data_IF_629924306105
#
_entry.id   IF_629924306105
#
_cell.length_a   1.000
_cell.length_b   1.000
_cell.length_c   1.000
_cell.angle_alpha   90.00
_cell.angle_beta   90.00
_cell.angle_gamma   90.00
#
_symmetry.space_group_name_H-M   'P 1'
#
loop_
_entity.id
_entity.type
_entity.pdbx_description
1 polymer ?
#
# COMPACT_ATOMS: atom_id res chain seq x y z
N UNK A 1 -0.07 64.72 -24.93
CA UNK A 1 -0.21 63.99 -26.02
C UNK A 1 0.12 62.46 -25.66
N UNK A 2 -0.59 61.71 -26.23
CA UNK A 2 0.31 59.83 -26.14
C UNK A 2 0.29 59.68 -27.50
N UNK A 3 1.89 59.34 -28.13
CA UNK A 3 2.24 59.58 -29.11
C UNK A 3 1.50 58.29 -29.94
N UNK A 4 1.61 58.26 -31.31
CA UNK A 4 0.74 56.71 -31.88
C UNK A 4 1.49 55.74 -31.76
N UNK A 5 2.65 55.56 -31.87
CA UNK A 5 3.95 54.88 -31.40
C UNK A 5 4.21 54.43 -30.05
N UNK A 6 3.93 55.36 -29.51
CA UNK A 6 4.06 54.47 -27.52
C UNK A 6 3.04 53.86 -27.69
N UNK A 7 1.85 53.87 -28.02
CA UNK A 7 0.27 53.13 -28.08
C UNK A 7 0.58 51.70 -28.65
N UNK A 8 1.46 51.89 -29.39
CA UNK A 8 1.44 50.59 -30.54
C UNK A 8 2.73 49.80 -29.63
N UNK A 9 3.24 50.22 -29.00
CA UNK A 9 3.89 49.44 -28.58
C UNK A 9 3.57 48.70 -27.00
N UNK A 10 2.75 49.82 -26.23
CA UNK A 10 1.73 49.13 -25.47
C UNK A 10 1.20 48.30 -25.36
N UNK A 11 0.38 48.37 -27.20
CA UNK A 11 -0.19 47.15 -27.78
C UNK A 11 0.91 45.65 -27.55
N UNK A 12 2.05 46.06 -28.26
CA UNK A 12 2.72 44.63 -28.45
C UNK A 12 3.16 44.10 -26.82
N UNK A 13 3.63 44.93 -25.88
CA UNK A 13 3.60 44.45 -24.62
C UNK A 13 2.49 44.23 -23.69
N UNK A 14 1.23 44.62 -24.19
CA UNK A 14 0.29 43.46 -24.00
C UNK A 14 0.16 42.22 -24.39
N UNK A 15 -0.16 42.37 -25.66
CA UNK A 15 -0.51 40.61 -26.40
C UNK A 15 1.31 39.67 -25.95
N UNK A 16 1.91 40.43 -25.66
CA UNK A 16 3.14 39.55 -24.96
C UNK A 16 3.07 39.13 -23.83
N UNK A 17 2.27 40.15 -22.55
CA UNK A 17 1.93 40.22 -21.47
C UNK A 17 3.40 40.77 -20.34
N UNK A 18 3.58 41.35 -20.81
CA UNK A 18 4.55 42.54 -20.26
C UNK A 18 4.71 44.11 -19.68
N UNK A 19 2.87 44.10 -19.70
CA UNK A 19 2.31 45.36 -19.15
C UNK A 19 2.09 45.54 -17.88
N UNK A 20 2.38 46.53 -16.84
CA UNK A 20 1.84 46.65 -16.00
C UNK A 20 0.11 47.62 -15.97
N UNK A 21 0.07 47.32 -14.71
CA UNK A 21 -1.85 47.51 -14.11
C UNK A 21 -1.89 49.29 -14.64
N UNK A 22 -0.90 49.87 -14.48
CA UNK A 22 -0.73 51.31 -15.16
C UNK A 22 -1.10 51.52 -16.01
N UNK A 23 -0.40 50.96 -17.42
CA UNK A 23 0.03 50.84 -18.87
C UNK A 23 -1.55 50.30 -19.17
N UNK A 24 -2.03 49.41 -18.69
CA UNK A 24 -3.06 48.25 -18.91
C UNK A 24 -4.79 49.52 -18.80
N UNK A 25 -4.38 50.08 -17.83
CA UNK A 25 -5.29 51.45 -17.46
C UNK A 25 -5.39 52.40 -18.29
N UNK A 26 -3.93 52.78 -19.07
CA UNK A 26 -4.17 54.42 -19.89
C UNK A 26 -4.40 53.62 -21.19
N UNK A 27 -3.83 52.00 -21.80
CA UNK A 27 -4.56 51.42 -22.62
C UNK A 27 -6.02 51.31 -23.13
N UNK A 28 -6.58 50.60 -21.89
CA UNK A 28 -8.14 51.04 -21.27
C UNK A 28 -8.91 52.30 -21.71
N UNK A 29 -8.40 53.36 -20.79
CA UNK A 29 -8.55 55.01 -21.18
C UNK A 29 -8.48 55.59 -22.52
N UNK A 30 -7.32 55.25 -23.45
CA UNK A 30 -7.03 55.54 -24.99
C UNK A 30 -8.31 54.40 -25.84
N UNK A 31 -8.59 53.57 -25.33
CA UNK A 31 -9.59 52.69 -26.44
C UNK A 31 -10.86 52.76 -25.78
N UNK A 32 -11.12 53.51 -25.03
CA UNK A 32 -12.29 54.12 -24.17
C UNK A 32 -12.61 55.21 -24.66
N UNK A 33 -12.17 55.86 -25.42
CA UNK A 33 -12.23 57.64 -26.31
C UNK A 33 -12.54 56.86 -27.58
N UNK A 34 -13.71 58.25 -28.08
CA UNK A 34 -14.01 58.75 -29.52
C UNK A 34 -13.43 58.65 -30.86
N UNK A 35 -12.18 59.04 -30.73
CA UNK A 35 -11.41 59.43 -31.47
C UNK A 35 -10.00 59.15 -31.68
N UNK A 36 -10.00 57.50 -32.48
CA UNK A 36 -8.56 56.65 -32.46
C UNK A 36 -8.65 56.61 -34.07
N UNK A 37 -7.14 56.59 -34.25
CA UNK A 37 -6.87 56.76 -35.75
C UNK A 37 -7.58 55.27 -36.40
N UNK A 38 -7.48 55.40 -37.50
CA UNK A 38 -7.95 54.32 -38.34
C UNK A 38 -7.22 53.05 -38.30
N UNK A 39 -6.15 52.93 -38.30
CA UNK A 39 -5.43 52.31 -38.33
C UNK A 39 -5.27 51.10 -37.15
N UNK A 40 -6.24 51.92 -35.81
CA UNK A 40 -5.73 51.15 -34.70
C UNK A 40 -7.77 50.75 -33.85
N UNK A 41 -8.31 51.21 -35.26
CA UNK A 41 -9.66 50.60 -34.57
C UNK A 41 -10.21 48.84 -34.73
N UNK A 42 -9.21 48.26 -35.57
CA UNK A 42 -8.69 47.02 -35.14
C UNK A 42 -8.64 46.34 -34.36
N UNK A 43 -7.77 46.80 -33.38
CA UNK A 43 -6.92 47.32 -32.10
C UNK A 43 -7.86 47.23 -31.00
N UNK A 44 -8.24 48.14 -31.25
CA UNK A 44 -9.23 49.09 -29.68
C UNK A 44 -10.52 47.70 -30.19
N UNK A 45 -10.97 47.01 -31.15
CA UNK A 45 -12.00 46.59 -30.76
C UNK A 45 -11.57 44.84 -30.35
N UNK A 46 -10.24 44.69 -30.89
CA UNK A 46 -9.75 43.33 -30.23
C UNK A 46 -9.61 43.35 -28.65
N UNK A 47 -9.13 44.64 -28.35
CA UNK A 47 -8.50 44.94 -26.70
C UNK A 47 -9.87 45.26 -26.08
N UNK A 48 -10.69 45.65 -26.30
CA UNK A 48 -12.36 45.79 -25.68
C UNK A 48 -12.90 44.75 -25.73
N UNK A 49 -12.83 43.37 -26.39
CA UNK A 49 -12.98 42.23 -26.00
C UNK A 49 -12.41 41.55 -25.72
N UNK A 50 -11.27 41.76 -25.26
CA UNK A 50 -10.29 40.68 -23.86
C UNK A 50 -10.58 41.32 -22.64
N UNK A 51 -10.73 42.60 -22.86
CA UNK A 51 -10.46 43.29 -21.22
C UNK A 51 -11.87 43.64 -20.99
N UNK A 52 -13.06 42.81 -21.22
CA UNK A 52 -14.35 43.26 -20.34
C UNK A 52 -14.07 44.07 -19.36
N UNK A 53 -15.17 44.93 -19.30
CA UNK A 53 -15.44 45.70 -18.57
C UNK A 53 -15.26 44.72 -17.02
N UNK A 54 -15.78 45.90 -15.71
CA UNK A 54 -15.25 44.88 -14.43
C UNK A 54 -16.74 43.54 -14.36
N UNK A 55 -16.40 42.83 -14.07
CA UNK A 55 -16.85 41.77 -13.82
C UNK A 55 -17.49 41.08 -12.67
N UNK A 56 -18.88 41.44 -11.78
CA UNK A 56 -18.81 41.68 -10.56
C UNK A 56 -18.25 39.93 -10.66
N UNK A 57 -17.43 39.71 -9.45
CA UNK A 57 -16.68 38.47 -8.99
C UNK A 57 -17.91 37.93 -8.28
N UNK A 58 -18.67 37.02 -8.18
CA UNK A 58 -19.61 36.50 -7.05
C UNK A 58 -18.62 36.02 -5.93
N UNK A 59 -19.19 36.00 -4.82
CA UNK A 59 -18.73 36.13 -3.14
C UNK A 59 -18.46 34.41 -3.16
N UNK A 60 -18.75 33.88 -3.40
CA UNK A 60 -18.69 32.45 -3.40
C UNK A 60 -17.89 31.85 -3.92
N UNK A 61 -17.45 32.13 -5.32
CA UNK A 61 -16.07 31.97 -6.11
C UNK A 61 -14.86 31.32 -5.65
N UNK A 62 -14.36 32.08 -4.75
CA UNK A 62 -13.39 31.32 -3.95
C UNK A 62 -13.13 30.25 -3.30
N UNK A 63 -14.27 29.92 -2.07
CA UNK A 63 -14.87 28.61 -1.73
C UNK A 63 -15.31 27.44 -2.63
N UNK A 64 -15.66 27.94 -3.61
CA UNK A 64 -16.07 26.77 -4.89
C UNK A 64 -14.82 26.66 -5.64
N UNK A 65 -13.53 27.31 -5.39
CA UNK A 65 -12.29 27.02 -6.44
C UNK A 65 -11.57 26.09 -4.91
N UNK A 66 -11.32 26.30 -4.15
CA UNK A 66 -10.96 25.56 -2.99
C UNK A 66 -11.32 24.14 -2.34
N UNK A 67 -12.73 24.54 -2.94
CA UNK A 67 -12.92 22.81 -2.50
C UNK A 67 -12.97 22.09 -3.63
N UNK A 68 -12.52 22.36 -5.17
CA UNK A 68 -12.21 21.48 -6.43
C UNK A 68 -10.80 21.32 -6.15
N UNK A 69 -10.09 22.15 -5.55
CA UNK A 69 -8.70 21.65 -5.41
C UNK A 69 -8.59 20.51 -4.49
N UNK A 70 -9.37 20.88 -3.23
CA UNK A 70 -9.48 19.98 -2.39
C UNK A 70 -9.89 18.25 -2.98
N UNK A 71 -10.62 18.71 -3.84
CA UNK A 71 -11.39 17.22 -4.42
C UNK A 71 -10.23 16.61 -5.14
N UNK A 72 -9.40 17.59 -5.72
CA UNK A 72 -8.75 16.82 -6.70
C UNK A 72 -7.52 16.30 -5.89
N UNK A 73 -6.97 16.94 -4.95
CA UNK A 73 -6.06 16.45 -3.92
C UNK A 73 -6.79 14.81 -3.63
N UNK A 74 -7.34 14.97 -2.88
CA UNK A 74 -8.09 13.44 -2.51
C UNK A 74 -8.33 12.34 -3.39
N UNK A 75 -8.59 13.08 -4.80
CA UNK A 75 -8.75 11.51 -5.84
C UNK A 75 -7.17 11.11 -6.46
N UNK A 76 -6.48 12.03 -6.70
CA UNK A 76 -5.07 11.78 -6.57
C UNK A 76 -4.40 10.51 -5.88
N UNK A 77 -4.38 11.31 -4.29
CA UNK A 77 -4.14 10.48 -3.37
C UNK A 77 -4.18 9.03 -2.88
N UNK A 78 -5.54 9.26 -3.12
CA UNK A 78 -6.71 7.76 -2.76
C UNK A 78 -6.11 7.05 -4.22
N UNK A 79 -6.03 7.55 -5.46
CA UNK A 79 -6.27 6.25 -6.70
C UNK A 79 -4.88 5.75 -6.61
N UNK A 80 -3.19 7.13 -6.42
CA UNK A 80 -2.36 6.56 -6.15
C UNK A 80 -2.01 5.02 -4.91
N UNK A 81 -2.61 5.45 -3.65
CA UNK A 81 -2.58 4.45 -2.88
C UNK A 81 -3.33 3.36 -3.09
N UNK A 82 -4.39 3.50 -4.33
CA UNK A 82 -4.73 2.05 -5.07
C UNK A 82 -4.34 1.24 -5.39
N UNK A 83 -3.32 1.77 -6.74
CA UNK A 83 -2.92 1.19 -6.98
C UNK A 83 -1.09 0.50 -6.96
N UNK A 84 -0.70 1.03 -5.73
CA UNK A 84 0.71 0.79 -4.96
C UNK A 84 0.32 -0.54 -4.30
N UNK A 85 -1.30 -0.54 -3.82
CA UNK A 85 -1.60 -1.54 -2.88
C UNK A 85 -2.08 -2.92 -3.70
N UNK A 86 -2.93 -2.79 -5.06
CA UNK A 86 -2.94 -4.04 -6.07
C UNK A 86 -1.84 -4.52 -6.36
N UNK A 87 -0.19 -3.83 -6.78
CA UNK A 87 1.10 -3.82 -7.14
C UNK A 87 1.61 -4.76 -6.31
N UNK A 88 1.86 -4.16 -4.79
CA UNK A 88 2.24 -5.07 -3.68
C UNK A 88 1.35 -6.40 -3.19
N UNK A 89 0.15 -6.10 -3.82
CA UNK A 89 -0.05 -7.68 -3.50
C UNK A 89 -0.56 -8.96 -4.36
N UNK A 90 0.21 -8.67 -5.47
CA UNK A 90 0.44 -9.25 -6.67
C UNK A 90 1.88 -9.75 -6.34
N UNK A 91 2.76 -8.88 -6.31
CA UNK A 91 4.17 -8.96 -5.54
C UNK A 91 4.33 -9.95 -4.70
N UNK A 92 3.41 -10.08 -3.41
CA UNK A 92 3.56 -10.80 -2.75
C UNK A 92 2.92 -11.90 -2.86
N UNK A 93 1.97 -12.47 -4.00
CA UNK A 93 1.72 -13.49 -4.12
C UNK A 93 2.92 -14.36 -5.35
N UNK A 94 3.55 -13.63 -5.95
CA UNK A 94 4.51 -14.10 -6.65
C UNK A 94 5.69 -14.48 -5.61
N UNK A 95 5.78 -13.69 -4.55
CA UNK A 95 6.84 -14.35 -3.82
C UNK A 95 6.54 -15.55 -2.86
N UNK A 96 5.17 -15.12 -2.22
CA UNK A 96 4.94 -16.37 -1.56
C UNK A 96 5.00 -17.91 -2.24
N UNK A 97 4.28 -17.83 -3.71
CA UNK A 97 4.69 -18.81 -4.55
C UNK A 97 6.36 -19.42 -4.87
N UNK A 98 7.23 -18.53 -4.72
CA UNK A 98 8.09 -18.85 -5.24
C UNK A 98 8.62 -19.57 -3.53
N UNK A 99 8.33 -18.84 -2.82
CA UNK A 99 8.84 -19.34 -1.25
C UNK A 99 8.06 -20.49 -1.34
N UNK A 100 7.51 -20.97 -1.45
CA UNK A 100 6.76 -22.32 -1.22
C UNK A 100 7.62 -23.35 -2.32
N UNK A 101 7.46 -23.19 -3.85
CA UNK A 101 8.41 -23.73 -4.09
C UNK A 101 9.56 -24.15 -3.90
N UNK A 102 10.71 -23.13 -3.25
CA UNK A 102 11.73 -22.89 -2.36
C UNK A 102 11.93 -23.86 -1.36
N UNK A 103 11.05 -23.66 -0.48
CA UNK A 103 10.95 -24.37 0.60
C UNK A 103 10.57 -25.77 0.69
N UNK A 104 9.83 -26.20 -0.70
CA UNK A 104 9.67 -27.73 -0.43
C UNK A 104 10.39 -28.08 -1.56
N UNK A 105 11.42 -27.96 -2.56
CA UNK A 105 12.60 -27.84 -3.12
C UNK A 105 13.82 -28.76 -2.42
N UNK A 106 14.06 -27.37 -1.93
CA UNK A 106 14.86 -27.52 0.00
C UNK A 106 14.77 -28.91 0.54
N UNK A 107 13.04 -28.88 1.04
CA UNK A 107 12.66 -30.21 2.13
C UNK A 107 13.55 -31.62 1.28
N UNK A 108 13.01 -31.35 -0.16
CA UNK A 108 12.79 -32.54 -0.92
C UNK A 108 14.42 -32.67 -1.24
N UNK A 109 15.21 -32.15 -1.55
CA UNK A 109 16.50 -32.08 -1.92
C UNK A 109 17.06 -32.64 -0.30
N UNK A 110 16.42 -32.24 0.42
CA UNK A 110 17.47 -32.98 2.30
C UNK A 110 17.12 -34.19 2.39
N UNK A 111 16.15 -34.00 2.33
CA UNK A 111 15.47 -35.77 2.23
C UNK A 111 16.02 -36.53 1.57
N UNK A 112 16.72 -36.65 0.59
CA UNK A 112 17.12 -37.61 -0.73
C UNK A 112 18.54 -37.82 0.09
N UNK A 113 19.35 -36.79 0.64
CA UNK A 113 20.78 -36.88 0.81
C UNK A 113 20.39 -37.41 2.65
N UNK A 114 19.49 -36.92 3.58
CA UNK A 114 18.81 -37.65 4.52
C UNK A 114 18.72 -39.25 4.26
N UNK A 115 18.13 -39.66 3.37
CA UNK A 115 17.92 -41.00 2.58
C UNK A 115 19.09 -42.11 2.44
N UNK A 116 19.59 -41.25 1.39
CA UNK A 116 20.66 -41.92 1.56
C UNK A 116 21.78 -41.86 2.83
N UNK A 117 21.52 -41.60 3.95
CA UNK A 117 22.18 -41.42 5.30
C UNK A 117 21.50 -42.27 5.82
N UNK A 118 20.10 -42.86 5.60
CA UNK A 118 19.04 -43.45 6.59
C UNK A 118 19.09 -44.81 6.84
N UNK A 119 19.87 -45.33 5.71
CA UNK A 119 20.54 -46.69 6.32
C UNK A 119 20.91 -47.29 7.55
N UNK A 120 20.57 -46.31 8.38
CA UNK A 120 20.63 -46.96 9.76
C UNK A 120 19.54 -47.45 10.08
N UNK A 121 20.29 -49.45 9.66
CA UNK A 121 18.97 -50.25 9.89
C UNK A 121 18.50 -50.28 12.02
N UNK A 122 17.08 -50.10 11.41
CA UNK A 122 16.38 -50.49 12.61
C UNK A 122 17.00 -51.49 13.69
N UNK A 123 18.16 -50.96 14.30
CA UNK A 123 18.50 -52.24 15.39
C UNK A 123 17.58 -52.56 16.27
N UNK A 124 17.12 -53.49 16.44
CA UNK A 124 16.42 -53.89 17.25
C UNK A 124 16.46 -54.21 17.96
N UNK A 125 16.36 -53.95 19.84
CA UNK A 125 16.70 -53.66 20.83
C UNK A 125 17.06 -55.75 21.56
N UNK A 126 16.13 -56.26 20.93
CA UNK A 126 16.65 -57.73 20.83
C UNK A 126 16.93 -58.18 19.40
N UNK A 127 17.79 -58.81 19.24
CA UNK A 127 18.08 -60.09 17.94
C UNK A 127 17.39 -60.89 17.98
N UNK A 128 17.14 -61.64 18.64
CA UNK A 128 15.87 -62.90 19.10
C UNK A 128 14.70 -62.24 19.53
N UNK A 129 13.85 -62.56 18.56
CA UNK A 129 12.34 -62.82 19.23
C UNK A 129 11.90 -63.28 20.46
N UNK A 130 12.32 -64.34 21.12
CA UNK A 130 11.93 -65.28 21.73
C UNK A 130 12.57 -64.65 23.28
N UNK A 131 14.13 -63.60 23.10
CA UNK A 131 14.75 -62.99 23.96
C UNK A 131 13.58 -61.92 24.57
N UNK A 132 13.22 -61.15 23.20
CA UNK A 132 12.31 -59.68 23.30
C UNK A 132 11.11 -60.29 24.27
N UNK A 133 10.07 -61.83 23.74
CA UNK A 133 9.03 -61.92 24.53
C UNK A 133 8.96 -62.63 25.96
N UNK A 134 10.68 -62.67 26.43
CA UNK A 134 11.16 -63.33 27.81
C UNK A 134 11.54 -62.16 28.60
N UNK A 135 11.82 -61.18 28.14
CA UNK A 135 11.95 -60.09 28.81
C UNK A 135 10.61 -59.27 29.24
N UNK A 136 9.55 -59.13 28.27
CA UNK A 136 8.29 -58.59 28.40
C UNK A 136 7.68 -59.45 29.01
N UNK A 137 7.48 -61.08 29.07
CA UNK A 137 6.99 -61.77 30.46
C UNK A 137 7.82 -60.94 31.95
N UNK A 138 8.47 -60.96 31.48
CA UNK A 138 9.72 -61.08 33.23
C UNK A 138 9.34 -59.22 33.95
N UNK A 139 8.87 -58.21 32.67
CA UNK A 139 8.37 -56.62 32.73
C UNK A 139 7.19 -57.04 33.26
N UNK A 140 5.96 -57.79 32.74
CA UNK A 140 4.85 -57.59 32.98
C UNK A 140 4.28 -58.40 34.42
N UNK A 141 5.40 -59.37 34.73
CA UNK A 141 5.51 -60.40 36.05
C UNK A 141 5.86 -59.46 37.38
N UNK A 142 6.46 -58.72 36.83
CA UNK A 142 7.31 -57.33 38.16
C UNK A 142 6.15 -56.99 38.24
N UNK A 143 5.43 -56.03 37.28
CA UNK A 143 4.55 -55.16 37.33
C UNK A 143 3.26 -56.25 37.91
N UNK A 144 2.76 -56.81 37.63
CA UNK A 144 1.68 -57.65 38.34
C UNK A 144 2.13 -57.66 39.91
N UNK A 145 3.48 -58.78 40.54
CA UNK A 145 3.60 -58.03 41.62
C UNK A 145 3.80 -57.28 42.46
N UNK A 146 3.87 -56.22 41.73
CA UNK A 146 3.86 -54.80 42.56
C UNK A 146 2.35 -54.44 42.36
N UNK A 147 1.59 -54.89 41.58
CA UNK A 147 0.03 -54.49 41.67
C UNK A 147 -0.34 -55.41 43.21
N UNK A 148 -0.37 -56.42 42.69
CA UNK A 148 -0.41 -56.92 43.86
C UNK A 148 -0.07 -56.89 45.62
N UNK A 149 0.89 -56.37 45.58
CA UNK A 149 1.55 -56.30 46.74
C UNK A 149 0.87 -54.50 47.28
N UNK A 150 0.66 -53.83 46.12
CA UNK A 150 -0.09 -52.41 46.57
C UNK A 150 -1.84 -52.69 46.57
N UNK A 151 -2.17 -53.65 46.08
CA UNK A 151 -3.78 -53.68 46.44
C UNK A 151 -3.75 -54.41 48.29
N UNK A 152 -2.93 -55.32 48.25
CA UNK A 152 -2.90 -56.28 49.77
C UNK A 152 -2.41 -54.78 50.47
N UNK A 153 -1.75 -54.08 50.74
CA UNK A 153 -1.57 -52.85 51.62
C UNK A 153 -2.77 -51.98 51.71
N UNK A 154 -3.76 -52.10 50.61
CA UNK A 154 -4.71 -50.62 50.46
C UNK A 154 -5.46 -52.04 51.80
N UNK A 155 -5.74 -53.20 51.54
CA UNK A 155 -6.51 -53.93 51.69
C UNK A 155 -6.21 -54.24 53.47
N UNK A 156 -5.37 -54.66 53.91
CA UNK A 156 -5.18 -54.35 55.17
C UNK A 156 -5.01 -52.82 55.98
N UNK A 157 -4.51 -52.07 55.11
CA UNK A 157 -5.01 -50.83 55.59
C UNK A 157 -6.64 -50.63 56.08
N UNK A 158 -7.56 -50.81 55.11
CA UNK A 158 -8.73 -50.44 54.90
C UNK A 158 -9.56 -51.49 56.32
N UNK A 159 -9.14 -53.01 56.65
CA UNK A 159 -9.74 -53.73 57.61
C UNK A 159 -9.17 -53.42 58.97
N UNK A 160 -8.27 -52.69 59.03
CA UNK A 160 -7.60 -52.18 60.08
C UNK A 160 -8.62 -50.88 60.65
N UNK A 161 -9.14 -50.25 59.59
CA UNK A 161 -9.99 -48.84 60.34
C UNK A 161 -11.13 -49.14 60.30
N UNK A 162 -11.94 -50.99 60.63
CA UNK A 162 -13.13 -51.41 60.64
C UNK A 162 -13.22 -52.09 62.18
N UNK A 163 -11.98 -52.03 62.99
CA UNK A 163 -11.52 -52.51 64.16
C UNK A 163 -11.39 -51.00 65.01
#
# INVERSE_FOLDING_TARGET
MNNKDDIKNLIEKFYSGTTTDAEEKLLKLYFSGNDIADELKSEQKLFLALCPSEVSIPDDLQERVERRIDQWNVIDTTARRRVTRIGLRWVMGVAASLLLLFTAGIMIYHHESEAQTSQMETIDTYENPEDAYAETNRALTKFSRSLNKGLEKVENITNHQID
#
